data_IF_469463281495
#
_entry.id   IF_469463281495
#
_cell.length_a   1.000
_cell.length_b   1.000
_cell.length_c   1.000
_cell.angle_alpha   90.00
_cell.angle_beta   90.00
_cell.angle_gamma   90.00
#
_symmetry.space_group_name_H-M   'P 1'
#
loop_
_entity.id
_entity.type
_entity.pdbx_description
1 polymer ?
#
# COMPACT_ATOMS: atom_id res chain seq x y z
N UNK A 1 -7.80 12.84 -6.00
CA UNK A 1 -7.10 11.50 -5.49
C UNK A 1 -7.87 10.50 -6.49
N UNK A 2 -6.73 9.40 -6.58
CA UNK A 2 -7.05 8.52 -7.61
C UNK A 2 -8.86 7.69 -7.19
N UNK A 3 -8.97 7.70 -5.82
CA UNK A 3 -10.28 7.33 -5.47
C UNK A 3 -11.60 8.84 -5.80
N UNK A 4 -11.02 9.50 -6.30
CA UNK A 4 -12.07 10.57 -6.88
C UNK A 4 -12.57 10.41 -8.27
N UNK A 5 -11.94 9.44 -9.25
CA UNK A 5 -12.31 9.68 -10.51
C UNK A 5 -12.89 8.53 -10.68
N UNK A 6 -13.84 8.47 -11.40
CA UNK A 6 -14.92 7.52 -12.38
C UNK A 6 -14.43 6.62 -12.53
N UNK A 7 -14.98 5.34 -12.26
CA UNK A 7 -14.65 4.09 -12.79
C UNK A 7 -13.53 3.42 -12.03
N UNK A 8 -13.04 4.29 -11.23
CA UNK A 8 -11.52 3.96 -10.54
C UNK A 8 -11.19 3.26 -9.29
N UNK A 9 -12.61 4.15 -8.59
CA UNK A 9 -13.26 4.44 -7.32
C UNK A 9 -13.79 2.28 -7.30
N UNK A 10 -14.30 2.16 -7.72
CA UNK A 10 -14.81 0.67 -7.93
C UNK A 10 -13.96 -0.61 -7.95
N UNK A 11 -12.73 -0.22 -8.54
CA UNK A 11 -11.42 -1.43 -8.44
C UNK A 11 -10.69 -1.02 -7.11
N UNK A 12 -10.26 0.94 -6.84
CA UNK A 12 -8.90 0.32 -5.93
C UNK A 12 -9.76 0.68 -4.28
N UNK A 13 -11.11 1.32 -4.11
CA UNK A 13 -11.58 1.22 -2.82
C UNK A 13 -11.51 0.25 -1.94
N UNK A 14 -11.95 -0.43 -2.45
CA UNK A 14 -12.27 -2.29 -1.51
C UNK A 14 -10.82 -2.75 -0.92
N UNK A 15 -9.31 -2.42 -2.39
CA UNK A 15 -8.57 -1.66 -2.49
C UNK A 15 -7.49 -1.29 -0.77
N UNK A 16 -8.47 -0.22 -1.13
CA UNK A 16 -7.56 0.79 0.41
C UNK A 16 -8.69 0.02 1.51
N UNK A 17 -9.83 -0.01 1.89
CA UNK A 17 -10.80 -0.11 2.98
C UNK A 17 -10.28 -1.48 3.47
N UNK A 18 -9.81 -2.41 2.44
CA UNK A 18 -9.19 -3.72 3.08
C UNK A 18 -7.83 -3.14 4.00
N UNK A 19 -7.21 -2.87 2.84
CA UNK A 19 -5.74 -2.84 3.55
C UNK A 19 -5.51 -1.52 4.97
N UNK A 20 -6.04 -0.62 4.66
CA UNK A 20 -6.46 0.44 5.77
C UNK A 20 -7.36 0.00 6.48
N UNK A 21 -8.22 -0.80 6.67
CA UNK A 21 -8.94 -1.21 7.74
C UNK A 21 -8.36 -2.33 8.71
N UNK A 22 -7.25 -3.14 7.82
CA UNK A 22 -6.62 -4.06 8.99
C UNK A 22 -5.23 -3.01 9.84
N UNK A 23 -4.75 -1.92 9.23
CA UNK A 23 -4.00 -1.21 9.81
C UNK A 23 -4.51 -0.02 10.96
N UNK A 24 -5.62 0.36 10.57
CA UNK A 24 -6.82 0.79 11.88
C UNK A 24 -7.06 -0.39 13.29
N UNK A 25 -7.13 -1.36 12.71
CA UNK A 25 -7.42 -2.66 13.59
C UNK A 25 -5.75 -2.44 14.66
N UNK A 26 -4.64 -2.35 14.40
CA UNK A 26 -3.71 -3.30 14.72
C UNK A 26 -3.12 -1.92 15.23
N UNK A 27 -3.59 -0.54 15.09
CA UNK A 27 -3.56 0.54 15.20
C UNK A 27 -3.63 0.59 17.00
N UNK A 28 -5.06 0.64 16.82
CA UNK A 28 -5.98 0.08 17.70
C UNK A 28 -5.84 -0.48 18.99
N UNK A 29 -4.97 -1.66 18.53
CA UNK A 29 -4.55 -2.36 19.93
C UNK A 29 -2.82 -1.85 20.29
N UNK A 30 -2.11 -1.93 19.69
CA UNK A 30 -1.19 -0.41 19.73
C UNK A 30 -1.22 0.66 21.44
N UNK A 31 -1.94 1.08 20.30
CA UNK A 31 -2.80 3.03 21.13
C UNK A 31 -3.01 2.38 23.04
N UNK A 32 -3.85 0.83 22.90
CA UNK A 32 -4.34 0.68 24.09
C UNK A 32 -3.21 0.48 25.04
N UNK A 33 -2.27 -0.02 24.96
CA UNK A 33 -1.02 -0.19 25.31
C UNK A 33 -0.11 0.72 25.67
N UNK A 34 0.43 0.92 24.91
CA UNK A 34 1.84 2.53 24.27
C UNK A 34 1.11 3.32 23.36
N UNK A 35 0.46 4.40 23.60
CA UNK A 35 0.82 5.53 22.70
C UNK A 35 1.49 6.27 22.13
N UNK A 36 3.05 6.22 23.00
CA UNK A 36 4.42 7.10 22.70
C UNK A 36 5.18 6.31 21.68
N UNK A 37 5.37 5.40 22.08
CA UNK A 37 6.24 4.24 20.84
C UNK A 37 6.47 4.25 19.55
N UNK A 38 7.26 4.50 19.02
CA UNK A 38 6.78 4.56 17.51
C UNK A 38 6.96 3.05 16.95
N UNK A 39 5.97 2.37 16.05
CA UNK A 39 5.34 1.58 15.29
C UNK A 39 7.28 1.04 14.70
N UNK A 40 7.76 0.16 15.86
CA UNK A 40 9.60 -0.23 14.69
C UNK A 40 9.10 -1.16 13.54
N UNK A 41 8.16 -2.28 13.87
CA UNK A 41 8.24 -3.35 13.21
C UNK A 41 7.27 -4.00 12.72
N UNK A 42 6.57 -3.61 12.05
CA UNK A 42 4.61 -3.87 11.08
C UNK A 42 4.96 -4.65 9.83
N UNK A 43 3.95 -5.28 9.52
CA UNK A 43 3.79 -5.84 7.79
C UNK A 43 2.64 -5.94 7.89
N UNK A 44 2.04 -5.30 6.67
CA UNK A 44 0.64 -5.71 6.54
C UNK A 44 0.75 -6.33 5.22
N UNK A 45 -0.38 -6.38 4.54
CA UNK A 45 -0.06 -7.71 3.56
C UNK A 45 -1.53 -7.55 2.51
N UNK A 46 -1.83 -7.43 1.67
CA UNK A 46 -2.53 -7.65 0.47
C UNK A 46 -2.58 -8.57 -0.58
N UNK A 47 -3.10 -9.38 -0.95
CA UNK A 47 -3.52 -10.44 -2.24
C UNK A 47 -4.43 -9.67 -2.71
N UNK A 48 -4.31 -9.86 -3.90
CA UNK A 48 -5.56 -9.57 -5.30
C UNK A 48 -5.38 -10.75 -6.46
N UNK A 49 -6.81 -10.67 -6.88
CA UNK A 49 -6.91 -11.73 -8.52
C UNK A 49 -6.51 -10.84 -9.23
N UNK A 50 -6.43 -9.82 -9.27
CA UNK A 50 -6.50 -9.00 -10.15
C UNK A 50 -5.12 -8.07 -11.04
N UNK A 51 -5.49 -6.71 -11.70
CA UNK A 51 -4.04 -6.31 -12.00
C UNK A 51 -3.48 -6.06 -10.57
N UNK A 52 -3.26 -5.73 -9.53
CA UNK A 52 -2.89 -5.60 -8.07
C UNK A 52 -2.56 -6.91 -7.83
N UNK A 53 -1.60 -7.39 -7.96
CA UNK A 53 -1.50 -9.00 -7.03
C UNK A 53 -1.37 -9.04 -5.45
N UNK A 54 -0.62 -7.68 -5.66
CA UNK A 54 0.23 -8.01 -4.32
C UNK A 54 0.41 -6.30 -3.48
N UNK A 55 0.34 -6.48 -2.67
CA UNK A 55 1.11 -5.17 -1.78
C UNK A 55 1.64 -5.59 -0.28
N UNK A 56 2.63 -5.27 -0.31
CA UNK A 56 3.10 -5.35 1.51
C UNK A 56 3.79 -3.75 1.50
N UNK A 57 3.34 -3.62 2.89
CA UNK A 57 3.95 -2.73 3.61
C UNK A 57 5.02 -3.20 5.06
N UNK A 58 5.93 -2.68 4.93
CA UNK A 58 6.76 -3.26 5.88
C UNK A 58 7.57 -1.90 6.69
N UNK A 59 7.14 -2.03 8.23
CA UNK A 59 8.00 -1.09 8.33
C UNK A 59 9.07 -1.72 9.89
N UNK A 60 10.42 -1.08 9.61
CA UNK A 60 11.19 -1.41 10.09
C UNK A 60 12.67 -0.68 9.65
N UNK A 61 13.32 -0.59 10.95
CA UNK A 61 14.20 0.43 11.52
C UNK A 61 14.16 1.89 10.28
N UNK A 62 13.31 2.23 10.91
CA UNK A 62 13.02 3.94 10.12
C UNK A 62 12.65 3.82 8.53
N UNK A 63 12.27 3.16 8.20
CA UNK A 63 11.82 2.58 6.81
C UNK A 63 10.96 2.03 6.84
N UNK A 64 10.05 2.57 5.81
CA UNK A 64 8.63 2.16 5.30
C UNK A 64 8.60 1.77 3.80
N UNK A 65 8.91 0.41 3.79
CA UNK A 65 8.78 0.25 2.64
C UNK A 65 7.53 -0.86 1.89
N UNK A 66 7.06 -0.09 0.46
CA UNK A 66 6.17 -0.56 0.19
C UNK A 66 6.47 -1.13 -0.98
N UNK A 67 6.16 -2.59 -0.71
CA UNK A 67 6.12 -3.35 -2.38
C UNK A 67 4.94 -3.51 -2.64
N UNK A 68 4.63 -3.60 -4.24
CA UNK A 68 3.70 -3.92 -5.15
C UNK A 68 4.09 -4.73 -6.05
N UNK A 69 3.57 -5.61 -6.59
CA UNK A 69 3.46 -6.58 -7.60
C UNK A 69 2.04 -6.36 -8.59
N UNK A 70 2.35 -5.97 -9.88
CA UNK A 70 1.05 -5.61 -10.93
C UNK A 70 1.68 -7.21 -11.90
N UNK A 71 0.05 -7.12 -12.20
CA UNK A 71 0.39 -7.89 -13.50
C UNK A 71 0.33 -6.96 -14.67
N UNK A 72 1.27 -7.06 -15.74
CA UNK A 72 1.42 -6.66 -16.37
C UNK A 72 0.08 -6.84 -17.50
N UNK A 73 -1.18 -5.31 -17.64
CA UNK A 73 -2.01 -5.48 -18.11
C UNK A 73 -1.71 -5.08 -19.31
N UNK A 74 -2.68 -4.77 -20.61
CA UNK A 74 -2.50 -4.71 -22.36
C UNK A 74 -2.25 -3.12 -21.99
N UNK A 75 -2.48 -2.28 -21.04
CA UNK A 75 -2.15 -0.69 -21.35
C UNK A 75 -1.01 -0.51 -20.27
N UNK A 76 -0.18 1.18 -20.59
CA UNK A 76 0.18 1.21 -19.51
C UNK A 76 -0.17 1.91 -18.93
N UNK A 77 -1.24 3.14 -19.31
CA UNK A 77 -2.45 3.78 -18.32
C UNK A 77 -2.74 3.14 -17.15
N UNK A 78 -2.91 1.94 -17.31
CA UNK A 78 -3.75 1.21 -15.89
C UNK A 78 -2.26 0.92 -15.36
N UNK A 79 -1.43 0.72 -15.75
CA UNK A 79 0.04 0.49 -15.05
C UNK A 79 0.53 1.87 -14.17
N UNK A 80 0.32 3.05 -14.84
CA UNK A 80 0.61 4.60 -14.01
C UNK A 80 -0.48 4.81 -12.93
N UNK A 81 -2.34 4.16 -13.40
CA UNK A 81 -2.63 4.56 -12.41
C UNK A 81 -2.52 3.61 -11.16
N UNK A 82 -2.12 2.32 -11.58
CA UNK A 82 -1.95 1.22 -10.45
C UNK A 82 -0.63 2.01 -9.57
N UNK A 83 0.49 2.80 -10.28
CA UNK A 83 1.25 3.20 -9.20
C UNK A 83 1.01 4.26 -8.62
N UNK A 84 -0.07 5.45 -9.29
CA UNK A 84 -0.55 6.41 -8.29
C UNK A 84 -1.47 5.85 -7.21
N UNK A 85 -2.45 4.81 -7.22
CA UNK A 85 -2.76 4.78 -6.11
C UNK A 85 -2.19 3.81 -5.13
N UNK A 86 -0.85 3.33 -5.56
CA UNK A 86 -0.03 2.53 -4.49
C UNK A 86 0.38 3.59 -3.93
N UNK A 87 1.11 4.84 -4.23
CA UNK A 87 1.43 5.91 -3.66
C UNK A 87 0.56 6.42 -2.50
N UNK A 88 -1.06 6.63 -3.06
CA UNK A 88 -1.76 7.03 -2.51
C UNK A 88 -1.97 6.27 -0.75
N UNK A 89 -2.16 4.81 -1.25
CA UNK A 89 -1.97 4.12 -0.04
C UNK A 89 -0.87 4.04 0.74
N UNK A 90 0.31 4.52 -0.05
CA UNK A 90 1.67 4.70 0.97
C UNK A 90 1.33 5.45 1.80
N UNK A 91 0.85 6.62 1.53
CA UNK A 91 1.03 8.11 1.96
C UNK A 91 -0.06 7.97 3.25
N UNK A 92 -1.07 7.17 3.29
CA UNK A 92 -2.37 7.20 3.81
C UNK A 92 -1.71 6.31 4.97
N UNK A 93 -1.28 5.19 5.02
CA UNK A 93 -0.76 3.83 5.86
C UNK A 93 0.25 5.00 6.79
N UNK A 94 1.41 5.89 6.13
CA UNK A 94 2.20 6.29 7.19
C UNK A 94 2.03 7.36 7.82
N UNK A 95 0.70 8.19 7.68
CA UNK A 95 -0.80 8.83 8.36
C UNK A 95 -1.04 8.24 9.39
N UNK A 96 -1.75 6.81 9.00
CA UNK A 96 -2.43 6.25 10.30
C UNK A 96 -1.58 5.52 10.92
N UNK A 97 -0.28 5.12 10.62
CA UNK A 97 0.92 4.75 11.70
C UNK A 97 1.59 6.00 12.62
N UNK A 98 1.01 7.09 12.04
CA UNK A 98 1.69 7.98 12.75
C UNK A 98 3.43 8.09 12.57
N UNK A 99 3.92 7.93 11.78
CA UNK A 99 5.54 7.81 11.16
C UNK A 99 5.76 9.67 11.23
N UNK A 100 6.92 9.32 11.75
CA UNK A 100 7.68 10.53 12.19
C UNK A 100 8.63 11.03 10.76
N UNK A 101 8.12 11.99 9.69
CA UNK A 101 8.45 12.16 8.34
C UNK A 101 10.31 12.55 8.69
N UNK A 102 10.73 13.21 9.62
CA UNK A 102 12.18 13.16 10.21
C UNK A 102 13.23 12.37 10.73
N UNK A 103 12.16 11.04 10.88
CA UNK A 103 12.68 9.49 11.24
C UNK A 103 12.28 8.80 10.72
N UNK A 104 11.37 8.71 9.26
CA UNK A 104 11.52 7.40 8.92
C UNK A 104 11.43 8.10 7.21
N UNK A 105 11.59 7.02 6.31
CA UNK A 105 11.86 6.99 5.30
C UNK A 105 10.68 6.34 4.69
N UNK A 106 10.08 6.65 3.25
CA UNK A 106 9.55 5.66 2.42
C UNK A 106 9.86 5.16 1.36
N UNK A 107 10.14 3.73 1.08
CA UNK A 107 10.31 3.40 -0.43
C UNK A 107 9.57 2.66 -1.09
N UNK A 108 9.26 3.29 -1.91
CA UNK A 108 8.54 2.31 -2.98
C UNK A 108 9.03 1.26 -4.16
N UNK A 109 8.93 -0.08 -3.95
CA UNK A 109 9.21 -0.56 -5.18
C UNK A 109 8.03 -1.44 -5.59
N UNK A 110 8.84 -1.37 -7.26
CA UNK A 110 7.00 -2.26 -7.95
C UNK A 110 7.99 -3.09 -8.97
N UNK A 111 6.75 -4.04 -8.79
CA UNK A 111 7.52 -5.46 -9.83
C UNK A 111 6.15 -5.46 -11.02
N UNK A 112 6.21 -5.85 -12.35
CA UNK A 112 5.54 -5.95 -12.64
C UNK A 112 5.75 -7.31 -13.65
N UNK A 113 4.67 -7.75 -13.42
CA UNK A 113 4.50 -9.54 -13.75
C UNK A 113 4.13 -9.64 -15.33
N UNK A 114 5.52 -10.20 -16.13
CA UNK A 114 5.10 -9.67 -17.86
C UNK A 114 4.54 -11.47 -18.44
N UNK A 115 4.60 -12.34 -17.31
CA UNK A 115 4.23 -13.13 -17.68
C UNK A 115 3.39 -13.89 -18.97
N UNK A 116 2.46 -13.41 -19.49
CA UNK A 116 1.32 -13.55 -20.45
C UNK A 116 2.38 -12.99 -21.27
N UNK A 117 3.15 -12.48 -21.45
CA UNK A 117 4.20 -12.25 -22.87
C UNK A 117 4.47 -13.25 -23.46
N UNK A 118 4.12 -14.32 -22.48
CA UNK A 118 5.47 -15.61 -23.71
C UNK A 118 4.18 -16.34 -24.51
N UNK A 119 2.71 -16.18 -23.75
CA UNK A 119 1.84 -16.79 -24.89
C UNK A 119 1.72 -16.33 -26.16
#
# INVERSE_FOLDING_TARGET
>A
SILDTPGEEEYYKPIADKMLGKIKKERAGINQYDRQEPVTSRRFVFTGDECISFIQVLVRDGLMDVHSVFRSSDTERKTFTDVQFVHYLGREVFRLLRLNPDQHRVRFRFNINSAHVLS
#
